data_IF_502888172217
#
_entry.id   IF_502888172217
#
_cell.length_a   1.000
_cell.length_b   1.000
_cell.length_c   1.000
_cell.angle_alpha   90.00
_cell.angle_beta   90.00
_cell.angle_gamma   90.00
#
_symmetry.space_group_name_H-M   'P 1'
#
loop_
_entity.id
_entity.type
_entity.pdbx_description
1 polymer ?
#
# COMPACT_ATOMS: atom_id res chain seq x y z
N UNK A 1 6.17 11.43 -27.91
CA UNK A 1 4.95 10.72 -27.88
C UNK A 1 4.25 11.08 -27.25
N UNK A 2 3.01 10.27 -27.27
CA UNK A 2 1.30 10.21 -26.09
C UNK A 2 2.19 9.32 -25.21
N UNK A 3 3.23 8.14 -25.53
CA UNK A 3 3.86 7.56 -24.15
C UNK A 3 4.31 8.11 -22.83
N UNK A 4 5.11 9.36 -22.84
CA UNK A 4 5.56 10.37 -21.47
C UNK A 4 4.26 10.69 -21.19
N UNK A 5 3.23 10.59 -21.57
CA UNK A 5 2.03 11.62 -20.58
C UNK A 5 1.90 10.77 -19.37
N UNK A 6 1.67 9.25 -19.69
CA UNK A 6 1.22 8.57 -18.62
C UNK A 6 2.31 7.89 -17.58
N UNK A 7 3.49 8.60 -17.86
CA UNK A 7 4.51 8.60 -16.74
C UNK A 7 4.73 9.07 -15.82
N UNK A 8 4.15 10.37 -16.29
CA UNK A 8 4.36 11.69 -15.20
C UNK A 8 3.47 12.26 -14.21
N UNK A 9 4.44 11.28 -13.03
CA UNK A 9 3.69 11.21 -11.87
C UNK A 9 3.98 12.60 -11.00
N UNK A 10 3.05 13.10 -9.79
CA UNK A 10 3.01 14.45 -9.34
C UNK A 10 4.32 14.75 -8.31
N UNK A 11 5.51 13.95 -8.18
CA UNK A 11 7.07 13.75 -8.54
C UNK A 11 7.27 14.89 -9.34
N UNK A 12 6.92 15.46 -10.19
CA UNK A 12 7.39 16.07 -11.23
C UNK A 12 6.77 17.61 -10.76
N UNK A 13 6.27 17.84 -9.83
CA UNK A 13 5.32 19.02 -9.59
C UNK A 13 6.31 19.74 -8.35
N UNK A 14 6.20 20.69 -8.53
CA UNK A 14 6.55 21.97 -7.15
C UNK A 14 6.03 21.44 -6.28
N UNK A 15 6.65 21.65 -4.55
CA UNK A 15 5.78 21.72 -3.07
C UNK A 15 4.77 22.76 -2.96
N UNK A 16 3.67 21.97 -2.49
CA UNK A 16 2.39 23.19 -2.33
C UNK A 16 3.18 24.01 -1.17
N UNK A 17 2.92 25.91 -1.42
CA UNK A 17 3.58 26.85 -0.71
C UNK A 17 3.73 26.98 1.09
N UNK A 18 2.16 26.01 0.98
CA UNK A 18 2.55 26.04 2.83
C UNK A 18 3.18 24.52 2.87
N UNK A 19 3.33 23.38 2.42
CA UNK A 19 4.20 22.29 2.74
C UNK A 19 5.67 23.11 2.91
N UNK A 20 6.40 23.47 2.18
CA UNK A 20 7.32 24.30 1.65
C UNK A 20 7.22 25.21 3.45
N UNK A 21 6.60 26.17 3.80
CA UNK A 21 7.03 26.97 4.63
C UNK A 21 6.29 26.10 6.03
N UNK A 22 5.82 24.98 6.21
CA UNK A 22 6.02 24.33 7.58
C UNK A 22 7.32 23.58 7.45
N UNK A 23 8.12 23.37 6.01
CA UNK A 23 9.34 22.62 6.51
C UNK A 23 10.19 23.80 6.94
N UNK A 24 10.29 25.03 6.39
CA UNK A 24 11.37 25.99 7.19
C UNK A 24 11.03 26.22 8.25
N UNK A 25 9.30 26.14 8.74
CA UNK A 25 9.16 26.81 9.94
C UNK A 25 9.77 25.18 11.29
N UNK A 26 10.02 24.14 10.67
CA UNK A 26 10.10 22.81 11.36
C UNK A 26 11.60 22.67 11.21
N UNK A 27 12.28 23.53 10.62
CA UNK A 27 14.08 23.57 10.56
C UNK A 27 14.65 24.36 11.67
N UNK A 28 13.74 24.95 12.08
CA UNK A 28 14.08 25.87 13.38
C UNK A 28 14.49 25.40 14.44
N UNK A 29 15.61 25.24 15.42
CA UNK A 29 15.91 25.10 16.77
C UNK A 29 16.75 23.60 16.52
N UNK A 30 16.18 23.31 17.88
CA UNK A 30 16.77 21.96 17.72
C UNK A 30 15.93 20.42 18.54
N UNK A 31 15.46 19.32 17.97
CA UNK A 31 14.36 18.52 18.19
C UNK A 31 15.09 17.02 18.77
N UNK A 32 14.66 16.53 19.78
CA UNK A 32 15.56 15.07 19.78
C UNK A 32 15.42 14.24 18.60
N UNK A 33 16.29 13.14 18.34
CA UNK A 33 15.43 12.00 16.88
C UNK A 33 15.16 11.11 17.08
N UNK A 34 14.80 10.42 16.80
CA UNK A 34 14.53 9.13 16.33
C UNK A 34 12.74 8.96 16.79
N UNK A 35 11.95 9.92 16.35
CA UNK A 35 10.55 10.02 16.49
C UNK A 35 10.63 10.59 17.65
N UNK A 36 10.66 10.83 18.42
CA UNK A 36 11.18 11.76 19.80
C UNK A 36 10.33 13.38 19.80
N UNK A 37 10.39 13.97 18.78
CA UNK A 37 10.58 14.81 18.43
C UNK A 37 8.68 15.96 18.38
N UNK A 38 8.53 16.88 18.66
CA UNK A 38 6.88 17.09 18.41
C UNK A 38 5.94 17.29 17.02
N UNK A 39 7.26 17.26 16.02
CA UNK A 39 6.20 16.71 14.88
C UNK A 39 5.60 15.49 14.70
N UNK A 40 6.57 14.61 14.85
CA UNK A 40 6.30 13.17 14.94
C UNK A 40 5.02 12.97 15.97
N UNK A 41 5.08 13.66 17.00
CA UNK A 41 3.97 13.63 17.85
C UNK A 41 3.07 13.78 17.13
N UNK A 42 2.63 14.89 17.06
CA UNK A 42 1.70 15.42 15.93
C UNK A 42 1.58 14.79 14.72
N UNK A 43 1.99 14.80 14.05
CA UNK A 43 1.27 13.22 13.23
C UNK A 43 0.79 12.41 13.76
N UNK A 44 1.54 11.79 14.80
CA UNK A 44 0.60 10.46 15.34
C UNK A 44 -0.91 11.03 16.03
N UNK A 45 -0.78 12.21 16.18
CA UNK A 45 -2.62 12.68 16.77
C UNK A 45 -3.28 13.22 15.71
N UNK A 46 -3.03 13.81 14.51
CA UNK A 46 -3.62 13.85 13.45
C UNK A 46 -3.91 12.47 12.55
N UNK A 47 -3.36 11.63 12.29
CA UNK A 47 -3.47 10.11 12.09
C UNK A 47 -4.52 9.66 12.67
N UNK A 48 -4.46 9.41 14.18
CA UNK A 48 -5.79 9.17 14.81
C UNK A 48 -7.04 9.61 14.95
N UNK A 49 -7.09 10.98 14.79
CA UNK A 49 -8.22 12.06 14.55
C UNK A 49 -8.85 11.61 13.26
N UNK A 50 -8.23 10.91 12.01
CA UNK A 50 -8.89 10.63 10.90
C UNK A 50 -8.94 9.11 10.82
N UNK A 51 -8.37 8.32 11.33
CA UNK A 51 -8.29 7.04 10.62
C UNK A 51 -8.64 5.86 12.32
N UNK A 52 -8.79 6.46 13.11
CA UNK A 52 -9.09 5.98 14.15
C UNK A 52 -7.99 6.26 15.78
N UNK A 53 -8.54 5.97 16.98
CA UNK A 53 -7.40 6.32 18.13
C UNK A 53 -6.20 4.69 17.85
N UNK A 54 -6.38 3.80 17.35
CA UNK A 54 -5.16 2.42 17.12
C UNK A 54 -4.48 3.06 15.62
N UNK A 55 -5.26 3.91 15.14
CA UNK A 55 -4.00 3.99 13.64
C UNK A 55 -2.81 4.85 13.90
N UNK A 56 -1.67 4.36 13.65
CA UNK A 56 -0.29 4.59 13.73
C UNK A 56 0.66 5.01 12.40
N UNK A 57 0.93 6.21 12.45
CA UNK A 57 1.96 6.30 11.30
C UNK A 57 2.93 6.03 11.22
N UNK A 58 3.58 5.89 9.84
CA UNK A 58 4.96 4.99 9.80
C UNK A 58 5.30 5.76 8.72
N UNK A 59 6.22 7.22 8.72
CA UNK A 59 6.66 8.00 7.24
C UNK A 59 7.84 6.81 6.90
N UNK A 60 7.74 6.64 5.37
CA UNK A 60 8.73 6.45 4.71
C UNK A 60 9.06 7.39 3.54
N UNK A 61 10.05 6.46 2.98
CA UNK A 61 10.98 7.63 1.94
C UNK A 61 10.11 7.90 0.45
N UNK A 62 9.48 6.87 0.13
CA UNK A 62 8.62 6.61 -0.98
C UNK A 62 7.61 5.83 -1.13
N UNK A 63 6.65 5.67 -1.90
CA UNK A 63 5.33 4.63 -2.25
C UNK A 63 6.64 2.84 -1.83
N UNK A 64 7.59 2.79 -3.13
CA UNK A 64 7.58 1.55 -3.04
C UNK A 64 8.73 1.06 -1.45
N UNK A 65 8.86 1.95 -0.66
CA UNK A 65 9.76 1.40 0.47
C UNK A 65 8.52 1.50 1.38
N UNK A 66 7.54 2.19 1.34
CA UNK A 66 5.82 1.70 2.01
C UNK A 66 5.41 0.30 1.82
N UNK A 67 5.94 0.21 0.73
CA UNK A 67 5.17 -1.09 -0.12
C UNK A 67 5.85 -2.23 0.29
N UNK A 68 7.10 -2.13 0.62
CA UNK A 68 8.01 -3.55 0.99
C UNK A 68 8.07 -3.55 2.43
N UNK A 69 8.11 -2.40 3.20
CA UNK A 69 8.37 -2.72 4.73
C UNK A 69 7.06 -2.95 5.05
N UNK A 70 5.73 -2.12 4.50
CA UNK A 70 4.44 -2.37 5.14
C UNK A 70 4.05 -4.31 4.88
N UNK A 71 4.28 -4.68 3.74
CA UNK A 71 3.90 -6.06 3.55
C UNK A 71 4.61 -6.84 4.11
N UNK A 72 5.76 -6.89 4.42
CA UNK A 72 7.13 -7.65 4.69
C UNK A 72 6.31 -7.68 6.56
N UNK A 73 6.13 -6.71 7.13
CA UNK A 73 5.50 -6.80 8.48
C UNK A 73 4.94 -7.19 9.01
N UNK A 74 3.44 -7.78 7.53
CA UNK A 74 2.05 -8.30 7.69
C UNK A 74 1.94 -9.69 7.41
N UNK A 75 3.98 -10.20 6.97
CA UNK A 75 3.68 -11.71 6.49
C UNK A 75 5.25 -12.09 6.98
N UNK A 76 4.87 -13.45 7.62
CA UNK A 76 5.78 -14.27 7.64
C UNK A 76 6.66 -14.78 6.61
N UNK A 77 7.60 -14.76 6.72
CA UNK A 77 8.70 -14.95 5.37
C UNK A 77 8.14 -16.30 4.46
N UNK A 78 6.95 -17.38 4.80
CA UNK A 78 6.09 -18.47 3.86
C UNK A 78 4.71 -17.82 3.22
N UNK A 79 4.48 -16.38 3.55
CA UNK A 79 3.46 -15.55 3.36
C UNK A 79 3.55 -15.31 1.84
N UNK A 80 2.37 -15.14 1.13
CA UNK A 80 1.70 -14.48 -0.04
C UNK A 80 0.80 -13.26 -0.05
N UNK A 81 1.05 -12.49 -1.52
CA UNK A 81 0.22 -11.50 -1.80
C UNK A 81 -0.47 -11.70 -2.24
N UNK A 82 -1.96 -11.69 -2.38
CA UNK A 82 -3.08 -12.17 -3.71
C UNK A 82 -3.32 -10.26 -3.97
N UNK A 83 -2.67 -10.19 -5.38
CA UNK A 83 -2.79 -8.91 -6.04
C UNK A 83 -3.46 -9.27 -7.75
N UNK A 84 -3.62 -8.01 -8.14
CA UNK A 84 -4.29 -7.75 -9.46
C UNK A 84 -2.93 -7.73 -10.04
N UNK A 85 -2.84 -8.48 -11.38
CA UNK A 85 -2.07 -8.76 -12.63
C UNK A 85 -1.37 -7.20 -13.05
N UNK A 86 -2.20 -6.39 -13.06
CA UNK A 86 -1.69 -4.99 -12.93
C UNK A 86 -1.19 -4.22 -11.80
N UNK A 87 -1.30 -4.61 -10.57
CA UNK A 87 -0.89 -4.03 -9.27
C UNK A 87 0.69 -3.34 -9.71
N UNK A 88 1.19 -2.29 -8.98
CA UNK A 88 2.28 -1.43 -8.85
C UNK A 88 3.26 -2.41 -8.59
N UNK A 89 2.86 -3.17 -7.19
CA UNK A 89 4.00 -3.84 -6.66
C UNK A 89 4.50 -5.31 -7.45
N UNK A 90 3.15 -5.63 -8.37
CA UNK A 90 3.93 -6.84 -9.51
C UNK A 90 4.67 -5.60 -10.94
N UNK A 91 4.22 -5.08 -11.41
CA UNK A 91 4.45 -4.31 -12.68
C UNK A 91 5.58 -3.06 -12.39
N UNK A 92 5.31 -2.29 -11.28
CA UNK A 92 6.14 -1.17 -11.92
C UNK A 92 7.24 -0.61 -10.09
N UNK A 93 7.58 -1.12 -9.69
CA UNK A 93 8.30 -1.37 -8.53
C UNK A 93 9.84 -2.23 -8.73
N UNK A 94 10.01 -2.47 -10.09
CA UNK A 94 11.54 -2.76 -9.89
C UNK A 94 11.62 -4.15 -9.56
N UNK A 95 10.97 -4.90 -9.03
CA UNK A 95 10.76 -6.80 -8.54
C UNK A 95 11.27 -6.10 -6.94
N UNK A 96 11.26 -4.75 -6.39
CA UNK A 96 11.38 -4.98 -4.94
C UNK A 96 10.42 -5.63 -4.08
N UNK A 97 9.52 -5.56 -3.78
CA UNK A 97 8.59 -6.64 -2.68
C UNK A 97 9.07 -8.12 -2.84
N UNK A 98 9.42 -8.21 -4.00
CA UNK A 98 10.12 -9.96 -4.60
C UNK A 98 11.36 -10.17 -3.81
N UNK A 99 12.40 -9.11 -4.63
CA UNK A 99 13.70 -9.11 -4.09
C UNK A 99 14.08 -8.38 -2.89
N UNK A 100 14.14 -7.61 -2.42
CA UNK A 100 14.18 -7.08 -0.87
C UNK A 100 13.40 -7.67 0.26
N UNK A 101 11.83 -7.83 -0.01
CA UNK A 101 11.27 -8.44 1.14
C UNK A 101 11.35 -9.64 1.33
N UNK A 102 11.73 -10.18 0.05
CA UNK A 102 11.47 -11.96 -0.19
C UNK A 102 9.75 -12.16 0.08
N UNK A 103 8.78 -11.67 -0.60
CA UNK A 103 7.67 -11.23 -0.80
C UNK A 103 7.10 -12.47 -1.80
N UNK A 104 6.29 -13.45 -1.84
CA UNK A 104 5.57 -13.99 -2.99
C UNK A 104 4.37 -13.26 -3.30
N UNK A 105 4.54 -12.78 -4.31
CA UNK A 105 3.09 -12.23 -5.03
C UNK A 105 2.14 -13.37 -6.01
N UNK A 106 1.05 -13.41 -5.75
CA UNK A 106 -0.09 -14.35 -6.70
C UNK A 106 -0.63 -13.16 -7.68
N UNK A 107 -0.35 -12.78 -8.65
CA UNK A 107 -0.97 -11.95 -9.13
C UNK A 107 -2.05 -12.97 -9.83
N UNK A 108 -2.82 -12.10 -10.22
CA UNK A 108 -4.82 -12.60 -10.89
C UNK A 108 -5.11 -11.85 -11.96
N UNK A 109 -5.17 -11.93 -12.80
CA UNK A 109 -5.54 -11.70 -14.57
C UNK A 109 -7.14 -11.33 -13.57
N UNK A 110 -6.89 -9.59 -14.14
CA UNK A 110 -8.36 -8.92 -14.08
C UNK A 110 -8.64 -7.78 -15.02
N UNK A 111 -9.97 -7.73 -15.80
CA UNK A 111 -10.23 -6.75 -17.04
C UNK A 111 -10.30 -5.73 -16.73
N UNK A 112 -9.95 -5.18 -15.40
CA UNK A 112 -10.39 -3.37 -15.01
C UNK A 112 -8.91 -3.61 -13.59
N UNK A 113 -8.42 -3.86 -13.44
CA UNK A 113 -7.59 -3.80 -12.78
C UNK A 113 -7.93 -3.85 -11.09
N UNK A 114 -9.22 -4.82 -10.89
CA UNK A 114 -9.89 -4.67 -9.34
C UNK A 114 -9.90 -6.20 -9.31
N UNK A 115 -9.72 -6.64 -8.16
CA UNK A 115 -10.32 -7.97 -7.18
C UNK A 115 -11.25 -7.89 -6.83
N UNK A 116 -11.80 -9.45 -7.11
CA UNK A 116 -13.33 -9.80 -6.33
C UNK A 116 -13.12 -10.44 -5.29
N UNK A 117 -13.89 -10.88 -4.55
CA UNK A 117 -13.77 -12.06 -3.49
C UNK A 117 -13.42 -13.42 -4.02
N UNK A 118 -14.65 -13.51 -5.81
CA UNK A 118 -14.40 -14.87 -6.49
C UNK A 118 -13.16 -14.74 -7.28
N UNK A 119 -12.22 -13.70 -7.57
CA UNK A 119 -11.05 -14.13 -8.17
C UNK A 119 -10.08 -14.42 -6.41
N UNK A 120 -10.49 -13.45 -5.99
CA UNK A 120 -9.25 -13.99 -4.67
C UNK A 120 -9.33 -14.76 -3.76
N UNK A 121 -10.27 -15.78 -4.06
CA UNK A 121 -10.90 -17.72 -3.60
C UNK A 121 -10.28 -18.28 -4.85
N UNK A 122 -10.06 -18.49 -5.93
CA UNK A 122 -9.72 -18.37 -6.71
C UNK A 122 -8.13 -19.03 -6.77
N UNK A 123 -7.44 -18.28 -6.36
CA UNK A 123 -5.95 -17.88 -5.72
C UNK A 123 -5.73 -18.06 -4.44
N UNK A 124 -6.85 -18.48 -3.47
CA UNK A 124 -6.58 -18.43 -2.16
C UNK A 124 -6.71 -19.98 -2.01
N UNK A 125 -5.68 -20.50 -1.97
CA UNK A 125 -5.93 -22.21 -1.73
C UNK A 125 -4.55 -22.45 -1.45
N UNK A 126 -4.71 -23.92 -0.95
CA UNK A 126 -3.08 -24.93 -0.52
C UNK A 126 -3.11 -24.56 0.87
N UNK A 127 -4.13 -23.64 1.87
CA UNK A 127 -4.12 -23.39 3.09
C UNK A 127 -3.64 -24.57 3.97
N UNK A 128 -2.21 -24.50 4.73
CA UNK A 128 -1.88 -25.51 5.50
C UNK A 128 -0.71 -26.50 4.80
N UNK A 129 -0.64 -26.08 3.58
CA UNK A 129 0.68 -27.39 2.89
C UNK A 129 1.46 -26.32 2.62
N UNK A 130 3.13 -26.94 3.11
CA UNK A 130 4.37 -26.80 3.14
C UNK A 130 4.89 -26.71 1.85
N UNK A 131 4.28 -26.87 0.94
CA UNK A 131 4.89 -26.74 -0.35
C UNK A 131 4.09 -25.40 -0.76
N UNK A 132 3.63 -25.03 -0.25
CA UNK A 132 3.01 -23.85 -0.92
C UNK A 132 3.29 -22.53 -0.40
N UNK A 133 3.43 -21.48 -0.95
CA UNK A 133 3.65 -19.60 -0.04
C UNK A 133 2.09 -19.94 0.41
N UNK A 134 1.30 -19.53 1.91
CA UNK A 134 0.35 -18.74 2.03
C UNK A 134 -0.04 -17.46 2.57
N UNK A 135 -1.18 -17.47 1.18
CA UNK A 135 -1.74 -16.19 0.69
C UNK A 135 -2.60 -15.48 2.11
N UNK A 136 -1.51 -14.37 2.65
CA UNK A 136 -2.12 -14.57 4.05
C UNK A 136 -2.51 -12.71 3.92
N UNK A 137 -2.29 -12.49 2.68
CA UNK A 137 -2.34 -10.90 2.14
C UNK A 137 -2.86 -10.39 1.34
N UNK A 138 -4.41 -9.50 0.99
CA UNK A 138 -4.94 -9.68 -0.17
C UNK A 138 -4.19 -7.83 -0.41
N UNK A 139 -3.62 -7.38 -1.58
CA UNK A 139 -3.50 -5.84 -1.75
C UNK A 139 -4.26 -5.35 -2.87
N UNK A 140 -4.76 -4.21 -2.36
CA UNK A 140 -5.62 -3.41 -3.70
C UNK A 140 -5.14 -1.74 -4.00
N UNK A 141 -5.23 -1.46 -5.25
CA UNK A 141 -4.70 -0.24 -5.36
C UNK A 141 -6.32 0.60 -5.38
N UNK A 142 -5.49 2.08 -5.04
CA UNK A 142 -6.89 2.79 -5.04
C UNK A 142 -6.58 4.36 -5.32
N UNK A 143 -6.42 4.77 -6.74
CA UNK A 143 -7.19 3.80 -7.49
C UNK A 143 -6.73 2.91 -8.18
N UNK A 144 -7.20 1.90 -9.02
CA UNK A 144 -6.51 1.22 -9.97
C UNK A 144 -5.29 1.61 -10.72
N UNK A 145 -4.02 1.02 -11.31
CA UNK A 145 -3.41 1.39 -12.48
C UNK A 145 -4.30 1.91 -13.86
N UNK A 146 -5.30 1.22 -13.85
CA UNK A 146 -6.51 1.07 -15.15
C UNK A 146 -7.45 2.27 -14.79
N UNK A 147 -7.69 2.95 -13.65
CA UNK A 147 -8.39 4.56 -13.48
C UNK A 147 -9.14 3.81 -13.05
N UNK A 148 -9.92 2.60 -12.79
CA UNK A 148 -11.07 2.13 -11.99
C UNK A 148 -10.63 2.63 -10.38
N UNK A 149 -11.96 2.96 -10.23
CA UNK A 149 -12.30 2.73 -8.56
C UNK A 149 -13.08 1.73 -8.06
N UNK A 150 -12.79 1.55 -6.73
CA UNK A 150 -13.57 0.17 -5.88
C UNK A 150 -14.59 1.29 -5.22
N UNK A 151 -15.56 0.70 -4.92
CA UNK A 151 -16.83 1.14 -4.34
C UNK A 151 -16.33 0.53 -2.87
N UNK A 152 -17.09 1.66 -1.74
CA UNK A 152 -17.12 0.99 -0.41
C UNK A 152 -17.82 -0.20 -0.25
N UNK A 153 -18.62 -0.50 -0.94
CA UNK A 153 -19.26 -2.44 -0.73
C UNK A 153 -18.55 -3.24 -1.42
N UNK A 154 -17.30 -2.62 -2.68
CA UNK A 154 -16.90 -3.71 -3.36
C UNK A 154 -15.60 -3.78 -2.09
N UNK A 155 -15.13 -2.67 -1.36
CA UNK A 155 -13.66 -2.83 -0.40
C UNK A 155 -14.23 -3.95 0.94
N UNK A 156 -15.42 -3.31 1.00
CA UNK A 156 -16.18 -4.00 2.10
C UNK A 156 -16.40 -5.28 1.90
N UNK A 157 -16.70 -6.22 0.89
CA UNK A 157 -16.94 -7.14 0.24
C UNK A 157 -15.42 -8.24 0.16
N UNK A 158 -14.34 -7.54 -0.62
CA UNK A 158 -13.35 -8.01 -0.17
C UNK A 158 -12.46 -8.21 1.26
N UNK A 159 -12.33 -6.93 1.76
CA UNK A 159 -12.17 -6.97 3.39
C UNK A 159 -12.86 -8.11 4.39
N UNK A 160 -14.58 -8.26 4.29
CA UNK A 160 -14.95 -9.59 4.97
C UNK A 160 -14.69 -11.07 4.65
N UNK A 161 -14.85 -10.91 3.37
CA UNK A 161 -13.97 -12.62 2.56
C UNK A 161 -12.59 -12.60 3.22
N UNK A 162 -11.49 -11.42 3.13
CA UNK A 162 -9.78 -11.91 3.61
C UNK A 162 -10.24 -11.95 4.97
N UNK A 163 -10.66 -10.64 6.42
CA UNK A 163 -10.89 -11.41 7.36
C UNK A 163 -11.38 -12.83 7.72
N UNK A 164 -12.90 -13.47 6.88
CA UNK A 164 -13.27 -14.65 7.55
C UNK A 164 -12.16 -15.67 7.28
N UNK A 165 -11.41 -15.26 6.40
CA UNK A 165 -10.28 -16.55 5.69
C UNK A 165 -8.68 -16.15 6.43
N UNK A 166 -8.58 -15.51 7.50
CA UNK A 166 -7.56 -15.00 8.19
C UNK A 166 -6.54 -14.03 7.42
N UNK A 167 -6.72 -13.80 6.12
CA UNK A 167 -5.84 -12.80 5.63
C UNK A 167 -5.86 -11.23 5.90
N UNK A 168 -5.15 -10.25 6.04
CA UNK A 168 -5.13 -8.86 5.82
C UNK A 168 -5.56 -8.12 4.78
N UNK A 169 -5.72 -7.14 4.63
CA UNK A 169 -6.15 -6.36 3.60
C UNK A 169 -5.11 -4.88 3.33
N UNK A 170 -3.97 -4.93 2.31
CA UNK A 170 -2.97 -3.96 2.27
C UNK A 170 -3.92 -2.94 1.47
N UNK A 171 -4.01 -1.59 1.60
CA UNK A 171 -4.65 -0.73 0.56
C UNK A 171 -3.57 0.17 0.42
N UNK A 172 -3.16 0.44 -1.24
CA UNK A 172 -2.19 1.54 -1.45
C UNK A 172 -3.35 2.66 -2.26
N UNK A 173 -3.05 3.22 -1.07
CA UNK A 173 -4.09 4.72 -1.28
C UNK A 173 -2.70 5.85 -2.20
N UNK A 174 -2.66 5.35 -3.51
CA UNK A 174 -1.77 5.91 -4.58
C UNK A 174 -2.47 7.80 -4.68
N UNK A 175 -2.33 8.61 -3.65
CA UNK A 175 -2.88 9.86 -3.65
C UNK A 175 -2.34 10.42 -4.70
N UNK A 176 -1.23 10.22 -5.70
CA UNK A 176 -0.94 10.88 -7.00
C UNK A 176 -2.11 11.92 -7.34
N UNK A 177 -3.34 11.64 -7.72
CA UNK A 177 -4.49 11.74 -8.46
C UNK A 177 -5.47 13.42 -7.37
N UNK A 178 -5.40 13.34 -6.48
CA UNK A 178 -5.74 14.49 -5.97
C UNK A 178 -5.88 15.89 -6.66
#
# INVERSE_FOLDING_TARGET
GLGDVYKRQDNYSGVHPEVLAAIAEANGGHQVAYGEDVYTARLQEVVAQHFGKDATAWPMFNGTGANVVGLQAMLPRWGAVICADTAHIHVDEGGAPEKSAGIKLLPVATDDGKLTPELIAAEAWGWGDEHRAQPLVVYLTQSTELGTVYTPDEVKAITDYAHEHGMRVYMDLSLIHI
#
